data_IF_079573668230
#
_entry.id   IF_079573668230
#
_cell.length_a   1.000
_cell.length_b   1.000
_cell.length_c   1.000
_cell.angle_alpha   90.00
_cell.angle_beta   90.00
_cell.angle_gamma   90.00
#
_symmetry.space_group_name_H-M   'P 1'
#
loop_
_entity.id
_entity.type
_entity.pdbx_description
1 polymer ?
#
# COMPACT_ATOMS: atom_id res chain seq x y z
N UNK A 1 12.03 -37.24 -17.20
CA UNK A 1 10.72 -35.93 -17.29
C UNK A 1 11.55 -35.31 -18.75
N UNK A 2 10.69 -35.63 -19.40
CA UNK A 2 11.03 -34.51 -20.91
C UNK A 2 10.35 -33.55 -21.22
N UNK A 3 11.70 -32.14 -20.90
CA UNK A 3 10.48 -30.62 -20.77
C UNK A 3 10.62 -30.25 -22.19
N UNK A 4 9.59 -30.39 -22.62
CA UNK A 4 8.96 -29.62 -23.90
C UNK A 4 9.22 -28.16 -24.30
N UNK A 5 10.78 -27.62 -24.83
CA UNK A 5 11.04 -25.96 -24.65
C UNK A 5 10.48 -25.25 -26.09
N UNK A 6 9.05 -26.07 -26.73
CA UNK A 6 8.52 -25.34 -27.34
C UNK A 6 6.69 -25.12 -27.13
N UNK A 7 6.60 -25.56 -25.59
CA UNK A 7 5.40 -25.39 -25.16
C UNK A 7 4.99 -24.04 -24.50
N UNK A 8 4.73 -23.10 -25.18
CA UNK A 8 3.87 -21.75 -24.93
C UNK A 8 3.69 -21.26 -23.85
N UNK A 9 3.17 -22.32 -23.21
CA UNK A 9 3.25 -22.32 -21.33
C UNK A 9 4.40 -22.76 -20.48
N UNK A 10 5.49 -22.84 -21.24
CA UNK A 10 6.58 -22.64 -20.20
C UNK A 10 7.30 -21.54 -20.22
N UNK A 11 6.93 -20.15 -20.69
CA UNK A 11 7.25 -19.19 -20.74
C UNK A 11 6.32 -18.17 -20.16
N UNK A 12 6.39 -17.50 -19.19
CA UNK A 12 5.48 -16.90 -18.65
C UNK A 12 4.56 -15.72 -19.70
N UNK A 13 3.44 -15.34 -18.92
CA UNK A 13 2.76 -14.28 -19.78
C UNK A 13 3.09 -13.27 -20.60
N UNK A 14 3.35 -13.01 -21.70
CA UNK A 14 3.19 -11.74 -22.55
C UNK A 14 3.58 -10.04 -21.88
N UNK A 15 2.05 -10.28 -20.31
CA UNK A 15 2.14 -9.03 -19.79
C UNK A 15 1.92 -9.51 -18.28
N UNK A 16 3.11 -9.33 -17.64
CA UNK A 16 3.84 -9.87 -16.50
C UNK A 16 3.13 -9.01 -15.65
N UNK A 17 2.07 -8.10 -15.92
CA UNK A 17 1.32 -7.26 -14.98
C UNK A 17 -0.15 -8.44 -14.69
N UNK A 18 -0.56 -9.65 -15.65
CA UNK A 18 -1.55 -10.06 -15.37
C UNK A 18 -0.83 -11.25 -15.04
N UNK A 19 0.08 -11.33 -15.01
CA UNK A 19 0.15 -13.02 -14.40
C UNK A 19 0.27 -12.85 -12.63
N UNK A 20 -0.18 -13.79 -12.24
CA UNK A 20 -0.16 -14.57 -10.52
C UNK A 20 1.33 -14.41 -9.75
N UNK A 21 1.27 -13.50 -9.01
CA UNK A 21 2.59 -13.43 -8.21
C UNK A 21 3.61 -14.69 -8.20
N UNK A 22 3.09 -15.80 -7.28
CA UNK A 22 3.68 -16.67 -7.13
C UNK A 22 4.74 -17.63 -8.45
N UNK A 23 3.57 -17.29 -9.93
CA UNK A 23 4.11 -17.58 -10.91
C UNK A 23 5.59 -16.35 -11.38
N UNK A 24 4.94 -15.47 -11.74
CA UNK A 24 5.79 -14.20 -11.74
C UNK A 24 7.38 -14.41 -10.92
N UNK A 25 7.26 -14.70 -9.86
CA UNK A 25 8.55 -14.57 -8.85
C UNK A 25 9.40 -15.85 -9.03
N UNK A 26 8.54 -16.60 -9.38
CA UNK A 26 9.19 -18.10 -9.99
C UNK A 26 10.39 -18.10 -10.89
N UNK A 27 9.96 -17.38 -11.87
CA UNK A 27 10.65 -17.37 -12.97
C UNK A 27 11.61 -16.29 -13.06
N UNK A 28 11.55 -15.01 -12.31
CA UNK A 28 11.53 -13.62 -12.16
C UNK A 28 13.34 -13.77 -12.18
N UNK A 29 14.40 -13.00 -12.73
CA UNK A 29 15.55 -12.73 -12.76
C UNK A 29 15.44 -11.06 -12.13
N UNK A 30 16.56 -11.67 -11.03
CA UNK A 30 16.42 -10.27 -10.15
C UNK A 30 17.89 -9.19 -11.19
N UNK A 31 17.62 -8.15 -11.75
CA UNK A 31 18.79 -7.37 -12.47
C UNK A 31 19.52 -6.38 -11.48
N UNK A 32 20.53 -6.25 -11.60
CA UNK A 32 21.31 -5.19 -10.49
C UNK A 32 20.81 -3.94 -10.39
N UNK A 33 20.00 -3.71 -11.60
CA UNK A 33 19.72 -2.08 -11.91
C UNK A 33 18.09 -2.00 -10.73
N UNK A 34 17.48 -3.09 -9.88
CA UNK A 34 16.82 -3.26 -9.20
C UNK A 34 17.29 -2.23 -8.17
N UNK A 35 18.44 -2.43 -7.60
CA UNK A 35 18.98 -1.88 -6.61
C UNK A 35 18.69 -0.04 -6.83
N UNK A 36 18.96 0.48 -7.43
CA UNK A 36 19.08 1.51 -7.90
C UNK A 36 17.07 2.32 -7.79
N UNK A 37 16.27 1.48 -7.78
CA UNK A 37 15.24 1.67 -7.10
C UNK A 37 14.27 1.38 -5.99
N UNK A 38 15.45 0.95 -5.52
CA UNK A 38 15.30 0.18 -3.80
C UNK A 38 16.07 1.40 -2.82
N UNK A 39 16.88 2.16 -3.48
CA UNK A 39 18.12 3.14 -2.97
C UNK A 39 16.86 4.09 -2.26
N UNK A 40 16.81 4.51 -0.54
CA UNK A 40 15.85 5.65 -0.19
C UNK A 40 15.90 7.08 -0.67
N UNK A 41 17.43 7.40 -0.82
CA UNK A 41 18.27 8.53 -1.23
C UNK A 41 17.62 9.06 -2.65
N UNK A 42 17.33 7.89 -3.41
CA UNK A 42 16.71 8.27 -4.74
C UNK A 42 15.44 8.77 -4.41
N UNK A 43 15.40 10.16 -4.41
CA UNK A 43 13.75 10.40 -4.36
C UNK A 43 12.70 10.18 -5.49
N UNK A 44 13.23 10.60 -6.84
CA UNK A 44 12.47 9.92 -8.11
C UNK A 44 13.40 9.03 -9.00
N UNK A 45 13.21 8.03 -8.99
CA UNK A 45 13.25 7.16 -10.52
C UNK A 45 12.63 6.64 -11.65
N UNK A 46 13.13 6.74 -12.94
CA UNK A 46 12.73 6.69 -14.24
C UNK A 46 13.45 5.65 -15.22
N UNK A 47 12.13 4.11 -15.41
CA UNK A 47 12.56 3.48 -15.99
C UNK A 47 12.02 3.63 -17.42
N UNK A 48 12.96 3.45 -18.41
CA UNK A 48 13.01 3.53 -20.05
C UNK A 48 13.28 2.31 -20.29
N UNK A 49 12.40 1.78 -21.30
CA UNK A 49 12.80 0.43 -22.39
C UNK A 49 12.15 0.75 -23.68
N UNK A 50 12.80 -0.36 -24.20
CA UNK A 50 11.56 -0.59 -25.81
C UNK A 50 10.53 -1.64 -25.16
N UNK A 51 9.47 -1.60 -25.78
CA UNK A 51 8.31 -2.54 -25.59
C UNK A 51 8.83 -3.76 -25.52
N UNK A 52 8.31 -4.90 -24.72
CA UNK A 52 8.58 -6.39 -24.10
C UNK A 52 10.09 -5.95 -23.70
N UNK A 53 11.06 -5.35 -23.25
CA UNK A 53 12.00 -5.03 -22.63
C UNK A 53 11.88 -5.46 -21.17
N UNK A 54 10.49 -5.98 -20.37
CA UNK A 54 10.12 -6.13 -18.97
C UNK A 54 10.36 -5.23 -18.14
N UNK A 55 10.10 -3.48 -18.82
CA UNK A 55 10.00 -2.40 -17.60
C UNK A 55 9.15 -2.80 -16.63
N UNK A 56 7.88 -3.18 -17.03
CA UNK A 56 6.66 -3.18 -15.98
C UNK A 56 7.30 -4.23 -15.04
N UNK A 57 7.61 -5.44 -15.46
CA UNK A 57 8.59 -6.72 -14.44
C UNK A 57 9.52 -6.52 -13.50
N UNK A 58 10.32 -5.37 -14.49
CA UNK A 58 11.17 -4.32 -13.35
C UNK A 58 10.56 -3.87 -11.79
N UNK A 59 9.31 -3.15 -12.58
CA UNK A 59 8.62 -2.01 -11.42
C UNK A 59 8.09 -3.00 -10.02
N UNK A 60 7.57 -4.12 -11.11
CA UNK A 60 6.30 -5.09 -9.78
C UNK A 60 7.94 -6.01 -9.42
N UNK A 61 8.78 -6.28 -9.76
CA UNK A 61 9.78 -6.92 -8.68
C UNK A 61 10.49 -5.81 -7.41
N UNK A 62 10.59 -4.55 -7.83
CA UNK A 62 10.67 -3.27 -7.04
C UNK A 62 9.44 -3.47 -6.19
N UNK A 63 8.32 -3.41 -6.33
CA UNK A 63 7.23 -3.43 -5.34
C UNK A 63 7.20 -4.69 -4.53
N UNK A 64 7.12 -6.01 -5.13
CA UNK A 64 7.52 -7.04 -4.56
C UNK A 64 8.80 -7.10 -3.31
N UNK A 65 10.03 -5.87 -3.78
CA UNK A 65 10.65 -6.15 -2.55
C UNK A 65 10.77 -4.98 -1.68
N UNK A 66 10.08 -3.88 -2.08
CA UNK A 66 9.42 -3.29 -0.78
C UNK A 66 8.52 -3.99 0.01
N UNK A 67 7.69 -4.23 -0.44
CA UNK A 67 6.54 -5.35 1.10
C UNK A 67 7.24 -6.81 1.15
N UNK A 68 8.25 -6.88 1.12
CA UNK A 68 9.06 -7.97 1.18
C UNK A 68 10.31 -7.83 2.89
N UNK A 69 9.87 -6.49 2.90
CA UNK A 69 10.94 -5.52 4.13
C UNK A 69 10.50 -5.46 5.65
N UNK A 70 11.43 -6.13 6.43
CA UNK A 70 11.27 -5.88 7.98
C UNK A 70 9.54 -4.52 8.14
N UNK A 71 9.99 -3.79 7.75
CA UNK A 71 9.09 -2.39 8.08
C UNK A 71 8.41 -1.95 6.60
N UNK A 72 7.88 -2.88 5.77
CA UNK A 72 7.23 -2.25 4.59
C UNK A 72 6.87 -0.89 4.31
N UNK A 73 6.92 -0.03 3.47
CA UNK A 73 6.89 1.37 3.26
C UNK A 73 5.11 1.17 2.48
N UNK A 74 4.76 1.78 2.20
CA UNK A 74 3.28 2.23 1.57
C UNK A 74 3.82 2.24 -0.03
N UNK A 75 3.15 1.03 -0.93
CA UNK A 75 4.07 0.83 -2.17
C UNK A 75 2.90 0.78 -3.00
N UNK A 76 2.87 1.94 -3.61
CA UNK A 76 1.29 1.91 -4.50
C UNK A 76 1.57 1.89 -6.47
N UNK A 77 1.39 0.66 -6.54
CA UNK A 77 1.43 0.26 -8.38
C UNK A 77 0.39 0.76 -8.98
N UNK A 78 0.29 1.96 -9.69
CA UNK A 78 -1.33 1.55 -10.84
C UNK A 78 -0.39 2.13 -11.88
N UNK A 79 -1.65 2.01 -12.61
CA UNK A 79 -1.15 2.87 -14.32
C UNK A 79 -1.23 4.21 -14.34
N UNK A 80 0.17 4.90 -14.92
CA UNK A 80 -0.30 6.29 -15.31
C UNK A 80 -1.53 7.13 -15.24
N UNK A 81 -2.45 6.37 -16.57
CA UNK A 81 -3.59 6.54 -16.61
C UNK A 81 -5.01 6.78 -15.56
N UNK A 82 -4.36 5.89 -14.70
CA UNK A 82 -5.02 6.38 -13.30
C UNK A 82 -5.43 7.12 -12.88
N UNK A 83 -4.09 8.12 -12.76
CA UNK A 83 -3.81 9.05 -12.43
C UNK A 83 -3.96 10.34 -13.17
N UNK A 84 -4.19 10.51 -13.72
CA UNK A 84 -3.73 11.18 -15.13
C UNK A 84 -5.06 12.37 -14.73
N UNK A 85 -4.91 13.83 -15.02
CA UNK A 85 -5.93 14.34 -14.48
C UNK A 85 -6.74 14.38 -16.32
N UNK A 86 -7.76 15.01 -16.19
CA UNK A 86 -8.60 15.36 -17.40
C UNK A 86 -7.89 16.99 -18.26
N UNK A 87 -7.77 16.57 -19.14
CA UNK A 87 -6.93 17.80 -19.88
C UNK A 87 -7.88 19.15 -20.73
N UNK A 88 -8.31 19.68 -19.86
CA UNK A 88 -9.64 20.92 -20.57
C UNK A 88 -8.99 21.99 -20.55
N UNK A 89 -8.14 22.49 -20.13
CA UNK A 89 -7.41 24.01 -20.54
C UNK A 89 -6.01 23.75 -20.83
N UNK A 90 -5.24 24.85 -21.27
CA UNK A 90 -3.91 25.17 -21.57
C UNK A 90 -3.09 25.15 -20.48
N UNK A 91 -3.89 25.56 -19.43
CA UNK A 91 -2.99 26.19 -18.23
C UNK A 91 -2.25 24.79 -17.34
N UNK A 92 -0.89 24.84 -17.38
CA UNK A 92 -0.17 24.13 -17.00
C UNK A 92 -0.32 23.67 -15.32
N UNK A 93 -0.65 25.06 -14.95
CA UNK A 93 -0.50 24.67 -13.22
C UNK A 93 -1.66 24.61 -12.56
N UNK A 94 -2.75 24.67 -13.31
CA UNK A 94 -4.17 23.45 -13.46
C UNK A 94 -3.85 21.65 -13.40
N UNK A 95 -2.77 21.86 -14.20
CA UNK A 95 -2.40 20.46 -14.44
C UNK A 95 -1.61 20.08 -13.26
N UNK A 96 -0.84 20.63 -13.18
CA UNK A 96 0.15 20.33 -11.82
C UNK A 96 -0.57 19.99 -10.68
N UNK A 97 -1.59 20.96 -10.40
CA UNK A 97 -2.47 20.84 -9.29
C UNK A 97 -3.64 19.47 -9.19
N UNK A 98 -4.01 19.15 -10.73
CA UNK A 98 -4.23 17.92 -10.97
C UNK A 98 -3.91 16.99 -10.40
N UNK A 99 -2.77 16.35 -11.51
CA UNK A 99 -1.15 15.42 -11.03
C UNK A 99 -1.39 15.13 -9.49
N UNK A 100 -1.07 16.51 -8.64
CA UNK A 100 -0.74 16.60 -7.24
C UNK A 100 -2.15 16.03 -6.50
N UNK A 101 -3.42 16.35 -6.77
CA UNK A 101 -4.63 15.73 -5.86
C UNK A 101 -4.93 14.53 -6.29
N UNK A 102 -4.79 14.07 -7.76
CA UNK A 102 -4.94 12.50 -8.05
C UNK A 102 -3.72 11.10 -7.08
N UNK A 103 -2.86 11.88 -7.15
CA UNK A 103 -1.62 11.15 -6.41
C UNK A 103 -1.65 11.60 -4.98
N UNK A 104 -2.34 12.45 -4.19
CA UNK A 104 -2.94 12.51 -2.47
C UNK A 104 -3.64 11.88 -2.83
N UNK A 105 -4.73 11.32 -3.69
CA UNK A 105 -6.03 10.79 -2.82
C UNK A 105 -5.37 9.02 -2.61
N UNK A 106 -4.53 9.21 -4.03
CA UNK A 106 -4.27 7.63 -3.79
C UNK A 106 -3.18 7.10 -2.61
N UNK A 107 -2.66 8.24 -2.26
CA UNK A 107 -2.12 8.03 -1.51
C UNK A 107 -2.78 7.94 0.37
N UNK A 108 -3.29 9.05 0.36
CA UNK A 108 -4.27 9.14 1.85
C UNK A 108 -5.56 7.68 1.50
N UNK A 109 -6.02 7.08 0.32
CA UNK A 109 -6.86 5.83 0.16
C UNK A 109 -5.69 4.75 0.92
N UNK A 110 -4.99 5.12 0.82
CA UNK A 110 -3.72 3.64 0.66
C UNK A 110 -3.42 3.59 2.31
N UNK A 111 -2.77 4.70 3.02
CA UNK A 111 -2.93 5.10 4.34
C UNK A 111 -4.13 4.74 5.29
N UNK A 112 -5.29 4.79 4.62
CA UNK A 112 -6.73 4.69 4.93
C UNK A 112 -6.46 3.51 5.56
N UNK A 113 -6.45 2.93 3.93
CA UNK A 113 -6.59 0.81 4.03
C UNK A 113 -5.62 0.31 4.89
N UNK A 114 -4.54 0.83 5.46
CA UNK A 114 -3.09 0.17 6.40
C UNK A 114 -3.95 0.52 7.35
N UNK A 115 -3.92 1.65 8.07
CA UNK A 115 -4.69 2.20 9.28
C UNK A 115 -5.84 1.48 9.86
N UNK A 116 -6.80 1.11 8.91
CA UNK A 116 -8.09 0.16 8.94
C UNK A 116 -7.62 -0.85 9.72
N UNK A 117 -6.76 -1.32 8.15
CA UNK A 117 -5.95 -3.15 8.53
C UNK A 117 -5.69 -3.13 10.07
N UNK A 118 -4.70 -2.73 10.25
CA UNK A 118 -3.99 -1.95 11.54
C UNK A 118 -5.05 -2.39 12.60
N UNK A 119 -6.03 -1.46 12.83
CA UNK A 119 -7.45 -1.24 13.97
C UNK A 119 -8.34 -2.79 13.86
N UNK A 120 -8.35 -2.90 12.71
CA UNK A 120 -9.02 -4.78 12.58
C UNK A 120 -8.06 -5.32 13.70
N UNK A 121 -6.87 -5.73 13.07
CA UNK A 121 -6.02 -6.86 13.34
C UNK A 121 -5.96 -6.54 15.01
N UNK A 122 -5.55 -5.44 15.67
CA UNK A 122 -5.90 -5.26 16.90
C UNK A 122 -6.84 -5.24 17.84
N UNK A 123 -7.82 -5.40 17.01
CA UNK A 123 -9.44 -5.69 17.71
C UNK A 123 -9.42 -6.82 17.35
N UNK A 124 -8.89 -8.05 16.56
CA UNK A 124 -8.68 -9.04 16.25
C UNK A 124 -8.06 -9.69 17.61
N UNK A 125 -6.96 -9.29 17.53
CA UNK A 125 -5.82 -9.58 18.96
C UNK A 125 -6.49 -9.08 20.36
N UNK A 126 -6.92 -8.26 20.27
CA UNK A 126 -7.97 -7.77 21.57
C UNK A 126 -9.01 -8.97 21.96
N UNK A 127 -9.34 -9.26 21.00
CA UNK A 127 -11.18 -10.22 21.26
C UNK A 127 -10.08 -11.57 21.56
N UNK A 128 -9.45 -12.22 20.69
CA UNK A 128 -8.12 -13.16 21.04
C UNK A 128 -8.03 -13.35 22.83
N UNK A 129 -7.09 -12.22 23.07
CA UNK A 129 -6.60 -11.64 24.33
C UNK A 129 -7.87 -11.70 25.75
N UNK A 130 -9.03 -11.33 24.83
CA UNK A 130 -10.07 -11.16 25.89
C UNK A 130 -10.59 -13.03 26.30
N UNK A 131 -10.35 -13.65 25.36
CA UNK A 131 -11.19 -14.88 25.10
C UNK A 131 -10.11 -15.77 25.83
N UNK A 132 -9.00 -15.41 25.41
CA UNK A 132 -7.32 -16.31 26.61
C UNK A 132 -7.10 -16.04 28.37
N UNK A 133 -8.39 -15.02 28.26
CA UNK A 133 -7.63 -14.32 29.96
C UNK A 133 -9.52 -14.95 30.26
N UNK A 134 -10.43 -15.22 29.61
CA UNK A 134 -11.89 -15.90 29.96
C UNK A 134 -13.03 -15.35 29.82
N UNK A 135 -12.60 -14.11 29.24
CA UNK A 135 -14.15 -13.00 28.58
C UNK A 135 -14.17 -13.95 27.26
N UNK A 136 -15.55 -14.57 27.46
CA UNK A 136 -16.44 -14.92 25.82
C UNK A 136 -17.45 -13.69 26.05
N UNK A 137 -17.04 -13.27 24.90
CA UNK A 137 -18.00 -11.97 24.68
C UNK A 137 -19.04 -12.49 23.43
N UNK A 138 -20.46 -12.37 23.53
CA UNK A 138 -21.11 -13.04 22.73
C UNK A 138 -22.01 -11.39 22.17
N UNK A 139 -20.90 -11.37 21.14
CA UNK A 139 -21.20 -11.14 20.29
C UNK A 139 -22.54 -10.40 19.33
N UNK A 140 -23.52 -10.10 19.70
CA UNK A 140 -24.68 -9.35 19.36
C UNK A 140 -24.98 -8.32 19.48
N UNK A 141 -23.95 -6.61 19.10
CA UNK A 141 -24.29 -5.95 18.78
C UNK A 141 -24.24 -4.83 20.50
N UNK A 142 -23.68 -3.26 20.33
CA UNK A 142 -23.47 -2.08 18.95
C UNK A 142 -22.45 -1.80 19.90
N UNK A 143 -21.37 -1.98 20.23
CA UNK A 143 -20.47 -1.44 21.01
C UNK A 143 -20.00 -0.17 20.12
N UNK A 144 -20.01 0.00 18.69
CA UNK A 144 -19.95 0.94 17.33
C UNK A 144 -20.56 1.86 17.60
N UNK A 145 -21.74 2.29 18.30
CA UNK A 145 -22.57 3.57 18.78
C UNK A 145 -22.54 4.31 19.02
N UNK A 146 -21.39 3.86 20.31
CA UNK A 146 -21.07 4.54 21.72
C UNK A 146 -19.47 5.48 21.58
N UNK A 147 -19.40 5.67 20.19
CA UNK A 147 -18.64 6.66 19.76
C UNK A 147 -18.97 8.22 19.68
N UNK A 148 -19.81 8.70 21.00
CA UNK A 148 -19.81 10.36 21.39
C UNK A 148 -18.94 10.80 21.95
N UNK A 149 -17.81 11.74 21.03
CA UNK A 149 -17.15 12.25 21.44
C UNK A 149 -17.31 12.98 22.53
N UNK A 150 -16.14 12.65 23.60
CA UNK A 150 -15.71 12.70 24.78
C UNK A 150 -14.34 13.65 24.99
N UNK A 151 -14.03 14.54 23.66
CA UNK A 151 -13.28 15.73 24.37
C UNK A 151 -13.67 15.76 26.04
N UNK A 152 -12.65 15.93 26.58
CA UNK A 152 -12.93 15.83 28.23
C UNK A 152 -11.72 16.94 28.13
N UNK A 153 -12.32 18.02 28.27
CA UNK A 153 -11.27 18.98 29.12
C UNK A 153 -11.55 18.81 30.74
N UNK A 154 -10.78 19.25 31.52
CA UNK A 154 -11.17 19.51 33.44
C UNK A 154 -10.59 18.27 34.14
N UNK A 155 -9.56 18.34 34.39
CA UNK A 155 -9.59 18.40 36.21
C UNK A 155 -7.90 18.89 36.49
N UNK A 156 -8.40 20.53 36.72
CA UNK A 156 -6.88 20.72 37.37
C UNK A 156 -6.75 22.05 38.03
N UNK A 157 -8.11 22.42 38.75
CA UNK A 157 -8.72 23.52 39.64
C UNK A 157 -8.88 23.23 40.96
N UNK A 158 -8.04 23.08 41.69
CA UNK A 158 -8.18 23.62 43.45
C UNK A 158 -6.92 23.96 43.76
N UNK A 159 -7.03 24.97 44.76
CA UNK A 159 -7.77 25.70 45.14
C UNK A 159 -6.91 26.99 46.12
N UNK A 160 -7.46 28.48 46.01
CA UNK A 160 -6.60 29.39 46.91
C UNK A 160 -7.07 29.31 48.13
N UNK A 161 -6.09 29.75 48.90
CA UNK A 161 -6.13 30.89 49.97
C UNK A 161 -5.52 30.95 51.19
N UNK A 162 -5.21 31.86 52.29
CA UNK A 162 -4.35 32.79 52.06
C UNK A 162 -3.77 32.98 52.98
N UNK A 163 -3.14 34.35 53.15
CA UNK A 163 -2.40 35.44 54.57
C UNK A 163 -1.21 35.87 54.04
#
# INVERSE_FOLDING_TARGET
>A
MKIELNDKSLFGNEAAEDESEDIFTGYAVERPEISKFLDSASSLAIARAYKGEGKSALLRLVALRLHSQTLPPIVISVPASSISPELDSTDSDRWVRGWKTNILKLAAREIGATIAYAFSDDAISLVEEAEANGFKATLNNPVFSKLHLRTKHESAKRRVQPV
#
